data_IF_076646381677
#
_entry.id   IF_076646381677
#
_cell.length_a   1.000
_cell.length_b   1.000
_cell.length_c   1.000
_cell.angle_alpha   90.00
_cell.angle_beta   90.00
_cell.angle_gamma   90.00
#
_symmetry.space_group_name_H-M   'P 1'
#
loop_
_entity.id
_entity.type
_entity.pdbx_description
1 polymer ?
#
# COMPACT_ATOMS: atom_id res chain seq x y z
N UNK A 1 -12.84 -13.65 -15.06
CA UNK A 1 -11.74 -13.04 -14.76
C UNK A 1 -10.21 -13.23 -14.73
N UNK A 2 -9.92 -14.34 -14.44
CA UNK A 2 -8.25 -14.92 -14.27
C UNK A 2 -7.56 -14.59 -15.53
N UNK A 3 -8.33 -15.38 -16.85
CA UNK A 3 -7.85 -15.25 -17.69
C UNK A 3 -7.70 -14.02 -18.83
N UNK A 4 -8.44 -13.01 -18.25
CA UNK A 4 -8.10 -11.50 -18.80
C UNK A 4 -7.03 -11.23 -18.42
N UNK A 5 -6.90 -11.18 -17.31
CA UNK A 5 -5.00 -10.65 -16.68
C UNK A 5 -4.22 -11.51 -17.07
N UNK A 6 -4.47 -12.76 -16.84
CA UNK A 6 -3.06 -14.07 -17.35
C UNK A 6 -2.97 -13.52 -18.86
N UNK A 7 -3.57 -13.48 -19.73
CA UNK A 7 -3.55 -13.40 -21.66
C UNK A 7 -3.00 -12.00 -21.84
N UNK A 8 -3.02 -10.75 -20.99
CA UNK A 8 -3.07 -9.42 -21.57
C UNK A 8 -2.27 -8.61 -21.09
N UNK A 9 -2.51 -7.57 -19.63
CA UNK A 9 -1.98 -6.53 -19.53
C UNK A 9 -0.61 -7.09 -18.34
N UNK A 10 -0.97 -8.21 -17.64
CA UNK A 10 0.26 -8.65 -16.83
C UNK A 10 1.24 -9.28 -17.81
N UNK A 11 1.02 -9.93 -19.26
CA UNK A 11 2.28 -10.36 -19.89
C UNK A 11 3.09 -9.57 -20.44
N UNK A 12 2.67 -8.11 -20.63
CA UNK A 12 3.40 -6.86 -21.19
C UNK A 12 3.74 -6.55 -20.06
N UNK A 13 3.30 -6.24 -18.99
CA UNK A 13 4.55 -5.69 -17.80
C UNK A 13 5.69 -6.86 -17.71
N UNK A 14 5.32 -7.77 -17.77
CA UNK A 14 6.52 -9.12 -17.45
C UNK A 14 7.10 -8.99 -18.64
N UNK A 15 7.25 -9.20 -20.07
CA UNK A 15 7.81 -8.80 -21.15
C UNK A 15 8.87 -7.33 -21.03
N UNK A 16 8.19 -6.19 -20.55
CA UNK A 16 8.82 -4.86 -20.41
C UNK A 16 9.68 -5.14 -19.31
N UNK A 17 9.89 -5.90 -18.55
CA UNK A 17 10.47 -6.24 -16.93
C UNK A 17 11.63 -6.83 -17.54
N UNK A 18 11.11 -8.49 -18.13
CA UNK A 18 12.41 -9.22 -18.41
C UNK A 18 13.35 -8.84 -19.54
N UNK A 19 12.91 -7.79 -20.69
CA UNK A 19 13.87 -6.76 -21.56
C UNK A 19 14.36 -5.69 -21.15
N UNK A 20 13.74 -5.16 -20.32
CA UNK A 20 14.11 -3.80 -19.81
C UNK A 20 14.96 -3.23 -18.48
N UNK A 21 14.41 -4.04 -17.39
CA UNK A 21 14.85 -4.13 -16.40
C UNK A 21 15.65 -4.89 -15.36
N UNK A 22 16.48 -5.02 -14.92
CA UNK A 22 16.95 -6.06 -14.36
C UNK A 22 17.26 -5.96 -12.96
N UNK A 23 16.54 -7.98 -13.29
CA UNK A 23 16.02 -8.59 -12.48
C UNK A 23 16.78 -9.13 -11.15
N UNK A 24 16.56 -8.96 -9.90
CA UNK A 24 17.39 -8.94 -8.43
C UNK A 24 17.24 -10.66 -8.53
N UNK A 25 18.30 -10.97 -8.06
CA UNK A 25 18.17 -12.66 -7.71
C UNK A 25 19.97 -12.66 -6.67
N UNK A 26 19.84 -14.09 -6.36
CA UNK A 26 21.35 -14.68 -5.03
C UNK A 26 22.24 -14.14 -5.37
N UNK A 27 22.20 -14.28 -7.50
CA UNK A 27 23.66 -14.05 -8.40
C UNK A 27 23.63 -12.86 -8.70
N UNK A 28 22.85 -11.51 -9.02
CA UNK A 28 22.52 -10.32 -9.12
C UNK A 28 21.58 -9.32 -8.49
N UNK A 29 22.82 -8.56 -7.15
CA UNK A 29 22.04 -8.21 -6.32
C UNK A 29 22.33 -8.46 -5.15
N UNK A 30 22.85 -9.59 -4.55
CA UNK A 30 22.22 -10.79 -3.57
C UNK A 30 21.80 -9.98 -2.38
N UNK A 31 22.28 -8.55 -1.82
CA UNK A 31 22.36 -7.33 -0.68
C UNK A 31 20.75 -7.61 -0.63
N UNK A 32 20.35 -6.88 -1.91
CA UNK A 32 19.06 -6.67 -1.91
C UNK A 32 18.04 -7.20 -2.38
N UNK A 33 18.05 -8.93 -2.70
CA UNK A 33 17.95 -10.28 -2.65
C UNK A 33 17.35 -10.55 -1.59
N UNK A 34 18.46 -10.75 -0.72
CA UNK A 34 18.13 -10.85 0.87
C UNK A 34 17.28 -9.92 1.66
N UNK A 35 17.55 -8.83 1.64
CA UNK A 35 16.28 -8.01 1.95
C UNK A 35 15.21 -7.96 1.66
N UNK A 36 14.46 -8.61 0.25
CA UNK A 36 13.03 -9.16 -0.28
C UNK A 36 12.72 -10.55 0.29
N UNK A 37 14.03 -11.40 0.62
CA UNK A 37 13.31 -12.60 0.98
C UNK A 37 12.86 -12.67 2.53
N UNK A 38 13.90 -12.10 3.26
CA UNK A 38 13.77 -11.68 4.53
C UNK A 38 12.51 -10.87 4.94
N UNK A 39 11.88 -10.01 4.44
CA UNK A 39 10.70 -9.39 4.32
C UNK A 39 9.40 -10.20 4.02
N UNK A 40 9.97 -11.31 2.88
CA UNK A 40 8.78 -12.00 2.27
C UNK A 40 8.27 -13.13 3.67
N UNK A 41 9.67 -13.67 4.61
CA UNK A 41 9.32 -14.42 5.85
C UNK A 41 8.85 -13.83 6.67
N UNK A 42 9.30 -12.38 7.31
CA UNK A 42 8.54 -11.93 8.08
C UNK A 42 6.71 -11.59 7.73
N UNK A 43 6.86 -11.52 6.44
CA UNK A 43 5.03 -11.14 6.56
C UNK A 43 4.51 -12.13 5.86
N UNK A 44 4.95 -13.14 5.92
CA UNK A 44 4.39 -14.64 5.14
C UNK A 44 4.11 -14.71 4.00
N UNK A 45 4.71 -13.87 3.24
CA UNK A 45 4.20 -13.67 1.49
C UNK A 45 5.15 -14.84 0.97
N UNK A 46 4.61 -15.32 -0.43
CA UNK A 46 5.99 -15.77 -1.61
C UNK A 46 6.65 -14.70 -2.44
N UNK A 47 7.85 -14.72 -2.15
CA UNK A 47 8.95 -14.77 -2.74
C UNK A 47 8.44 -13.82 -4.15
N UNK A 48 8.32 -12.50 -4.77
CA UNK A 48 7.76 -12.04 -5.77
C UNK A 48 8.50 -11.91 -6.49
N UNK A 49 8.69 -12.05 -8.13
CA UNK A 49 9.55 -11.36 -9.11
C UNK A 49 9.99 -9.63 -8.49
N UNK A 50 11.43 -9.22 -8.60
CA UNK A 50 11.97 -8.60 -8.42
C UNK A 50 13.08 -7.30 -9.26
N UNK A 51 12.88 -6.54 -9.25
CA UNK A 51 13.83 -5.31 -10.76
C UNK A 51 14.26 -4.38 -10.20
N UNK A 52 15.49 -3.91 -10.81
CA UNK A 52 15.62 -2.80 -10.43
C UNK A 52 15.42 -1.81 -12.23
N UNK A 53 14.95 -0.83 -12.12
CA UNK A 53 14.27 0.13 -13.43
C UNK A 53 15.24 1.56 -13.43
N UNK A 54 15.85 1.52 -14.61
CA UNK A 54 16.73 2.69 -14.52
C UNK A 54 15.80 4.00 -14.46
N UNK A 55 15.93 4.67 -13.52
CA UNK A 55 15.06 5.96 -13.13
C UNK A 55 15.42 6.66 -12.11
N UNK A 56 15.96 7.87 -12.33
CA UNK A 56 16.52 8.71 -11.54
C UNK A 56 14.82 9.42 -10.49
N UNK A 57 13.88 8.94 -11.09
CA UNK A 57 12.67 9.65 -10.12
C UNK A 57 12.59 8.43 -9.27
N UNK A 58 12.24 8.98 -7.69
CA UNK A 58 12.30 7.94 -6.67
C UNK A 58 11.69 7.26 -6.80
N UNK A 59 11.14 5.90 -6.63
CA UNK A 59 9.70 5.26 -7.14
C UNK A 59 10.61 3.83 -6.71
N UNK A 60 9.22 2.70 -6.07
CA UNK A 60 8.60 1.39 -5.92
C UNK A 60 7.67 1.21 -6.23
N UNK A 61 7.00 0.56 -6.74
CA UNK A 61 5.78 -0.42 -7.30
C UNK A 61 5.65 -1.76 -7.34
N UNK A 62 4.31 -1.76 -7.12
CA UNK A 62 4.23 -3.64 -7.34
C UNK A 62 2.67 -4.01 -8.21
N UNK A 63 3.04 -4.66 -9.01
CA UNK A 63 2.12 -4.89 -9.92
C UNK A 63 1.65 -6.42 -10.33
N UNK A 64 0.84 -7.61 -11.08
CA UNK A 64 0.39 -8.66 -11.12
C UNK A 64 -0.18 -9.10 -10.29
N UNK A 65 -1.29 -9.77 -10.57
CA UNK A 65 -2.20 -10.44 -9.91
C UNK A 65 -1.58 -11.98 -9.65
N UNK A 66 -1.65 -12.19 -10.47
CA UNK A 66 -1.18 -14.04 -10.55
C UNK A 66 0.25 -14.33 -10.41
N UNK A 67 1.07 -13.82 -10.81
CA UNK A 67 2.59 -13.07 -11.50
C UNK A 67 2.72 -12.19 -10.50
N UNK A 68 2.62 -11.59 -9.33
CA UNK A 68 3.30 -10.55 -8.43
C UNK A 68 4.96 -9.73 -8.63
N UNK A 69 5.12 -9.37 -9.11
CA UNK A 69 6.44 -8.54 -9.19
C UNK A 69 6.74 -6.98 -8.71
N UNK A 70 8.00 -7.15 -7.79
CA UNK A 70 8.07 -5.38 -7.57
C UNK A 70 9.16 -5.12 -8.37
N UNK A 71 9.02 -3.67 -8.89
CA UNK A 71 10.07 -2.76 -9.18
C UNK A 71 10.75 -1.81 -8.07
N UNK A 72 11.99 -1.56 -7.99
CA UNK A 72 12.41 -0.81 -7.48
C UNK A 72 13.19 0.43 -8.47
N UNK A 73 12.93 2.02 -8.75
CA UNK A 73 14.05 2.62 -9.42
C UNK A 73 15.47 2.83 -8.92
N UNK A 74 16.28 3.28 -10.07
CA UNK A 74 17.75 3.02 -9.22
C UNK A 74 18.06 4.61 -8.64
N UNK A 75 17.04 6.11 -8.43
CA UNK A 75 16.93 6.79 -7.79
C UNK A 75 16.67 6.45 -6.14
N UNK A 76 15.66 5.46 -6.35
CA UNK A 76 15.15 4.74 -4.61
C UNK A 76 16.67 4.43 -3.99
N UNK A 77 17.14 3.32 -4.70
CA UNK A 77 18.11 2.43 -4.38
C UNK A 77 19.66 3.68 -3.96
N UNK A 78 19.64 4.98 -4.68
CA UNK A 78 20.82 5.45 -4.21
C UNK A 78 19.97 6.60 -3.17
N UNK A 79 19.10 6.98 -2.90
CA UNK A 79 18.72 7.74 -1.90
C UNK A 79 18.44 6.86 -0.51
N UNK A 80 18.39 5.65 -0.38
CA UNK A 80 17.70 5.23 0.91
C UNK A 80 18.39 4.01 1.08
N UNK A 81 18.61 3.98 2.41
CA UNK A 81 19.45 3.02 2.99
C UNK A 81 19.09 1.42 3.18
N UNK A 82 19.66 0.90 3.37
CA UNK A 82 19.17 -0.94 3.52
C UNK A 82 18.38 -1.65 4.19
N UNK A 83 17.89 -0.39 5.72
CA UNK A 83 16.66 -0.67 6.56
C UNK A 83 15.25 -0.08 5.91
N UNK A 84 15.94 1.36 4.93
CA UNK A 84 14.84 1.86 4.81
C UNK A 84 14.42 1.24 3.17
N UNK A 85 15.08 0.87 2.65
CA UNK A 85 14.79 -0.25 1.21
C UNK A 85 14.04 -1.62 1.71
N UNK A 86 14.36 -1.68 2.92
CA UNK A 86 13.58 -2.97 3.64
C UNK A 86 12.14 -2.32 4.50
N UNK A 87 12.04 -1.39 4.45
CA UNK A 87 10.56 -1.19 4.77
C UNK A 87 9.72 -0.96 3.32
N UNK A 88 10.56 -0.16 2.05
CA UNK A 88 9.67 0.16 1.00
C UNK A 88 9.65 -1.39 0.77
N UNK A 89 10.03 -2.21 0.55
CA UNK A 89 9.88 -3.49 0.23
C UNK A 89 8.51 -4.38 1.26
N UNK A 90 8.82 -4.14 2.15
CA UNK A 90 7.73 -4.69 2.89
C UNK A 90 6.15 -3.45 3.01
N UNK A 91 6.39 -2.34 2.52
CA UNK A 91 4.72 -1.39 1.92
C UNK A 91 4.82 -2.29 0.59
N UNK A 92 5.21 -2.62 -0.28
CA UNK A 92 5.15 -3.03 -1.87
C UNK A 92 4.55 -4.84 -1.35
N UNK A 93 5.22 -5.60 -1.21
CA UNK A 93 4.84 -6.85 0.15
C UNK A 93 3.27 -6.76 0.45
N UNK A 94 3.02 -5.44 1.10
CA UNK A 94 2.12 -5.62 2.15
C UNK A 94 0.38 -5.43 1.02
N UNK A 95 0.94 -5.03 -0.47
CA UNK A 95 0.33 -4.60 -1.27
C UNK A 95 -0.11 -6.00 -2.29
N UNK A 96 0.88 -6.92 -1.51
CA UNK A 96 0.28 -8.25 -2.44
C UNK A 96 -0.22 -8.89 -1.18
N UNK A 97 0.05 -9.57 -0.06
CA UNK A 97 -0.29 -9.60 1.22
C UNK A 97 -1.75 -9.43 1.15
N UNK A 98 -1.84 -8.10 1.02
CA UNK A 98 -3.82 -7.98 1.34
C UNK A 98 -4.42 -7.58 0.04
N UNK A 99 -4.27 -7.92 -1.06
CA UNK A 99 -4.64 -8.36 -2.52
C UNK A 99 -5.44 -6.80 -3.20
N UNK A 100 -4.53 -6.17 -3.16
CA UNK A 100 -4.25 -4.86 -3.06
C UNK A 100 -4.38 -4.39 -4.53
N UNK A 101 -3.23 -5.06 -5.55
CA UNK A 101 -3.19 -5.28 -6.92
C UNK A 101 -4.11 -5.03 -7.52
N UNK A 102 -4.81 -6.47 -7.05
CA UNK A 102 -6.15 -6.56 -8.05
C UNK A 102 -7.37 -5.34 -8.08
N UNK A 103 -7.68 -4.67 -6.91
CA UNK A 103 -8.97 -3.81 -7.06
C UNK A 103 -8.15 -2.66 -7.65
N UNK A 104 -6.62 -2.08 -7.77
CA UNK A 104 -6.05 -1.43 -8.81
C UNK A 104 -5.87 -1.46 -9.86
N UNK A 105 -5.87 -2.65 -9.96
CA UNK A 105 -6.10 -3.39 -11.57
C UNK A 105 -7.65 -3.42 -12.12
N UNK A 106 -8.86 -3.04 -11.47
CA UNK A 106 -9.71 -3.00 -11.71
C UNK A 106 -10.20 -1.67 -12.11
N UNK A 107 -9.83 -0.75 -10.77
CA UNK A 107 -9.99 0.51 -10.84
C UNK A 107 -9.36 1.30 -12.22
N UNK A 108 -8.09 0.68 -12.80
CA UNK A 108 -7.37 1.61 -13.70
C UNK A 108 -8.01 1.05 -14.95
N UNK A 109 -8.57 -0.79 -15.03
CA UNK A 109 -9.43 -1.22 -16.19
C UNK A 109 -11.13 -0.36 -16.24
N UNK A 110 -11.92 0.06 -15.21
CA UNK A 110 -12.65 0.86 -15.22
C UNK A 110 -13.15 1.98 -16.29
N UNK A 111 -11.64 2.75 -15.70
CA UNK A 111 -11.53 4.31 -16.07
C UNK A 111 -12.30 4.57 -17.31
N UNK A 112 -11.55 4.12 -18.57
CA UNK A 112 -12.12 3.75 -20.19
C UNK A 112 -13.18 3.26 -20.61
N UNK A 113 -13.55 2.41 -19.68
CA UNK A 113 -15.00 1.96 -19.59
C UNK A 113 -16.12 2.96 -19.43
N UNK A 114 -16.24 3.59 -17.77
CA UNK A 114 -16.85 4.63 -17.78
C UNK A 114 -16.97 6.03 -18.63
N UNK A 115 -15.90 6.54 -19.69
CA UNK A 115 -15.69 7.62 -20.29
C UNK A 115 -16.91 6.67 -21.36
N UNK A 116 -16.70 5.74 -22.33
CA UNK A 116 -17.36 4.86 -23.43
C UNK A 116 -19.06 4.90 -22.80
N UNK A 117 -19.24 4.36 -21.50
CA UNK A 117 -20.49 4.22 -21.16
C UNK A 117 -21.31 6.03 -21.19
N UNK A 118 -19.95 6.82 -20.91
CA UNK A 118 -20.64 8.42 -20.74
C UNK A 118 -21.15 9.19 -21.90
N UNK A 119 -20.29 8.61 -22.77
CA UNK A 119 -20.66 8.95 -24.12
C UNK A 119 -21.74 8.83 -24.47
N UNK A 120 -22.36 7.40 -24.69
CA UNK A 120 -23.84 7.03 -24.90
C UNK A 120 -24.46 7.36 -24.59
N UNK A 121 -24.82 7.35 -22.71
CA UNK A 121 -25.27 8.29 -21.98
C UNK A 121 -26.00 9.40 -22.22
N UNK A 122 -25.51 10.22 -22.75
CA UNK A 122 -25.67 11.89 -23.01
C UNK A 122 -25.28 12.60 -21.61
N UNK A 123 -24.15 11.61 -20.92
CA UNK A 123 -23.29 11.97 -19.60
C UNK A 123 -24.20 11.31 -18.38
N UNK A 124 -24.56 10.84 -18.21
CA UNK A 124 -25.36 9.99 -16.74
C UNK A 124 -24.58 8.80 -16.57
N UNK A 125 -23.98 8.59 -17.24
CA UNK A 125 -23.01 7.42 -17.18
C UNK A 125 -22.20 7.84 -16.26
N UNK A 126 -21.78 8.86 -16.67
CA UNK A 126 -20.44 9.94 -16.29
C UNK A 126 -20.57 9.93 -14.85
N UNK A 127 -21.46 10.27 -14.21
CA UNK A 127 -21.58 10.98 -12.92
C UNK A 127 -21.79 9.52 -11.81
N UNK A 128 -21.96 8.31 -12.37
CA UNK A 128 -21.68 6.91 -11.39
C UNK A 128 -20.55 6.72 -11.62
N UNK A 129 -19.98 6.47 -12.81
CA UNK A 129 -18.23 6.41 -13.11
C UNK A 129 -17.64 7.18 -12.06
N UNK A 130 -17.96 8.27 -12.03
CA UNK A 130 -16.96 9.40 -10.87
C UNK A 130 -17.16 9.23 -9.67
N UNK A 131 -18.47 9.13 -9.05
CA UNK A 131 -18.84 8.29 -7.86
C UNK A 131 -17.59 7.12 -7.84
N UNK A 132 -17.91 6.03 -8.45
CA UNK A 132 -17.42 4.60 -8.11
C UNK A 132 -15.67 5.04 -8.21
N UNK A 133 -15.06 6.09 -9.23
CA UNK A 133 -13.51 6.19 -9.12
C UNK A 133 -13.21 7.01 -8.05
N UNK A 134 -13.98 7.98 -7.47
CA UNK A 134 -13.79 8.31 -5.92
C UNK A 134 -13.79 7.46 -5.11
N UNK A 135 -14.29 6.72 -4.84
CA UNK A 135 -15.10 5.04 -3.74
C UNK A 135 -13.13 4.64 -4.09
N UNK A 136 -12.69 4.41 -5.16
CA UNK A 136 -12.13 3.27 -5.23
C UNK A 136 -10.80 4.21 -4.95
N UNK A 137 -10.60 5.31 -5.38
CA UNK A 137 -9.42 6.02 -5.04
C UNK A 137 -10.05 5.96 -3.60
N UNK A 138 -10.45 6.27 -2.33
CA UNK A 138 -10.61 6.62 -1.43
C UNK A 138 -9.86 5.77 -0.85
N UNK A 139 -10.76 4.22 -1.06
CA UNK A 139 -10.36 2.82 -0.92
C UNK A 139 -8.70 2.52 -1.03
N UNK A 140 -8.30 3.21 -1.93
CA UNK A 140 -6.25 2.77 -2.19
C UNK A 140 -6.16 3.63 -1.56
N UNK A 141 -6.31 4.92 -1.19
CA UNK A 141 -5.22 5.75 -0.12
C UNK A 141 -5.46 5.04 1.23
N UNK A 142 -6.46 4.17 1.20
CA UNK A 142 -6.36 3.98 2.81
C UNK A 142 -5.75 2.37 2.73
N UNK A 143 -5.46 1.49 1.56
CA UNK A 143 -4.90 0.49 0.96
C UNK A 143 -3.44 1.04 1.66
N UNK A 144 -2.78 1.81 0.96
CA UNK A 144 -1.36 2.60 1.52
C UNK A 144 -1.08 2.51 2.70
N UNK A 145 -2.40 2.92 3.87
CA UNK A 145 -1.77 2.63 5.74
C UNK A 145 -1.48 1.20 5.74
N UNK A 146 -2.84 0.30 5.46
CA UNK A 146 -2.23 -1.22 5.36
C UNK A 146 -0.84 -1.29 4.92
N UNK A 147 -0.33 -0.83 4.14
CA UNK A 147 1.16 -1.01 3.36
C UNK A 147 2.07 -0.65 4.36
N UNK A 148 1.91 0.22 4.72
CA UNK A 148 2.85 1.36 5.34
C UNK A 148 2.77 0.28 6.62
N UNK A 149 1.85 -0.22 7.72
CA UNK A 149 1.77 -1.07 8.63
C UNK A 149 2.66 -2.34 8.49
N UNK A 150 2.69 -2.67 6.71
CA UNK A 150 3.61 -4.05 6.25
C UNK A 150 5.06 -3.67 6.51
N UNK A 151 5.22 -2.35 5.85
CA UNK A 151 6.29 -1.54 5.83
C UNK A 151 7.21 -1.83 7.22
N UNK A 152 6.16 -1.04 8.32
CA UNK A 152 6.98 -1.11 9.60
C UNK A 152 7.06 -2.19 10.32
N UNK A 153 6.38 -3.54 10.22
CA UNK A 153 6.82 -5.06 10.56
C UNK A 153 7.93 -5.50 10.14
N UNK A 154 7.91 -5.33 8.95
CA UNK A 154 9.62 -5.60 8.52
C UNK A 154 10.91 -5.23 9.28
N UNK A 155 10.74 -3.65 9.34
CA UNK A 155 11.95 -3.03 10.29
C UNK A 155 11.74 -2.87 11.52
N UNK A 156 10.34 -3.16 12.09
CA UNK A 156 10.53 -2.67 13.38
C UNK A 156 10.40 -1.84 14.39
N UNK A 157 10.83 -0.58 13.33
CA UNK A 157 11.43 0.89 13.92
C UNK A 157 10.67 1.63 13.10
N UNK A 158 9.74 2.05 14.04
CA UNK A 158 8.87 3.52 13.21
C UNK A 158 9.89 4.50 12.44
N UNK A 159 10.87 5.31 13.59
CA UNK A 159 12.24 6.18 13.07
C UNK A 159 12.51 5.27 11.32
N UNK A 160 12.48 4.36 10.98
CA UNK A 160 13.36 4.12 9.45
C UNK A 160 12.35 4.15 8.38
N UNK A 161 10.75 4.16 9.30
CA UNK A 161 9.24 4.45 8.06
C UNK A 161 9.31 5.96 8.10
N UNK A 162 9.32 6.29 9.07
CA UNK A 162 9.23 7.91 9.26
C UNK A 162 10.80 8.40 8.27
N UNK A 163 11.38 8.23 8.08
CA UNK A 163 12.91 8.69 7.28
C UNK A 163 12.73 8.60 5.90
N UNK A 164 11.87 7.25 5.37
CA UNK A 164 11.78 6.86 4.01
C UNK A 164 10.85 7.75 3.24
N UNK A 165 9.89 7.46 4.59
CA UNK A 165 8.35 8.88 4.21
C UNK A 165 9.06 10.36 4.05
N UNK A 166 10.04 10.35 4.77
CA UNK A 166 10.59 11.76 4.85
C UNK A 166 11.37 12.18 3.63
N UNK A 167 12.31 11.42 3.25
CA UNK A 167 13.22 11.29 2.25
C UNK A 167 11.99 11.36 0.69
N UNK A 168 10.91 10.44 1.19
CA UNK A 168 10.09 10.71 -0.17
C UNK A 168 9.32 12.05 -0.78
N UNK A 169 9.40 12.84 0.42
CA UNK A 169 8.92 14.37 0.50
C UNK A 169 9.62 15.63 0.72
N UNK A 170 11.27 15.35 1.04
CA UNK A 170 12.05 16.67 1.12
C UNK A 170 13.49 15.87 0.21
N UNK A 171 13.41 15.14 -0.49
CA UNK A 171 14.54 14.47 -1.88
C UNK A 171 15.96 14.25 -1.47
N UNK A 172 16.52 14.13 -0.04
CA UNK A 172 17.51 14.65 -0.12
C UNK A 172 18.51 13.84 1.49
N UNK A 173 19.10 12.96 1.38
CA UNK A 173 19.94 12.23 2.46
C UNK A 173 20.39 13.17 2.99
N UNK A 174 21.11 13.86 2.83
CA UNK A 174 22.41 14.72 3.06
C UNK A 174 21.68 15.36 4.27
N UNK A 175 20.36 15.71 4.16
CA UNK A 175 19.64 16.68 5.44
C UNK A 175 18.79 16.08 5.88
N UNK A 176 18.71 14.36 5.73
CA UNK A 176 17.88 14.41 7.23
C UNK A 176 18.20 14.94 8.03
N UNK A 177 19.43 14.87 8.95
CA UNK A 177 20.10 15.80 10.19
C UNK A 177 19.17 16.92 10.46
N UNK A 178 18.82 17.59 9.11
CA UNK A 178 18.30 18.72 9.35
C UNK A 178 16.98 18.79 9.57
N UNK A 179 16.05 17.69 9.38
CA UNK A 179 14.13 17.43 10.16
C UNK A 179 14.48 17.41 11.17
N UNK A 180 13.67 18.30 11.37
CA UNK A 180 13.01 17.88 12.75
C UNK A 180 11.91 17.10 12.86
N UNK A 181 11.64 16.12 13.83
CA UNK A 181 10.72 15.48 13.79
C UNK A 181 9.37 15.88 14.50
N UNK A 182 9.73 15.96 15.59
CA UNK A 182 8.23 17.12 15.71
C UNK A 182 7.79 17.64 15.31
N UNK A 183 8.92 19.16 14.90
CA UNK A 183 8.03 19.69 13.89
C UNK A 183 7.11 19.28 12.76
N UNK A 184 7.79 18.03 12.32
CA UNK A 184 6.97 16.88 10.57
C UNK A 184 5.60 16.61 11.63
N UNK A 185 5.96 16.27 12.72
CA UNK A 185 4.24 15.35 13.30
C UNK A 185 3.52 16.95 13.32
N UNK A 186 4.08 17.82 14.23
CA UNK A 186 3.00 18.95 13.89
C UNK A 186 2.25 19.34 12.86
N UNK A 187 3.51 19.50 11.75
CA UNK A 187 2.74 19.98 10.20
C UNK A 187 2.19 18.68 9.92
N UNK A 188 2.00 17.32 10.60
CA UNK A 188 0.99 16.71 10.29
C UNK A 188 -0.32 16.88 10.82
N UNK A 189 -0.20 17.01 11.97
CA UNK A 189 -1.31 17.79 13.01
C UNK A 189 -2.24 18.78 12.31
N UNK A 190 -0.99 19.99 11.65
CA UNK A 190 -1.93 20.89 11.21
C UNK A 190 -2.69 20.52 9.74
N UNK A 191 -1.76 19.73 8.65
CA UNK A 191 -2.80 19.46 8.03
C UNK A 191 -3.80 18.24 8.23
N UNK A 192 -3.94 17.64 9.64
CA UNK A 192 -4.78 16.92 9.50
C UNK A 192 -6.04 17.79 9.69
N UNK A 193 -5.63 19.01 10.72
CA UNK A 193 -7.01 20.08 11.53
C UNK A 193 -7.68 20.39 10.21
N UNK A 194 -6.86 20.69 9.21
CA UNK A 194 -7.81 21.74 7.86
C UNK A 194 -9.09 21.06 7.43
N UNK A 195 -9.24 19.27 7.73
CA UNK A 195 -10.30 18.62 7.55
C UNK A 195 -11.27 19.00 8.45
N UNK A 196 -11.12 19.17 9.62
CA UNK A 196 -12.05 19.90 10.90
C UNK A 196 -12.69 21.21 11.03
N UNK A 197 -11.93 22.09 10.02
CA UNK A 197 -12.10 23.60 9.83
C UNK A 197 -13.60 23.42 9.07
N UNK A 198 -14.59 24.44 10.48
CA UNK A 198 -15.87 24.37 9.15
C UNK A 198 -15.78 26.07 8.34
N UNK A 199 -14.97 26.60 8.53
CA UNK A 199 -15.20 27.97 8.08
C UNK A 199 -15.10 27.91 6.47
N UNK A 200 -15.40 28.70 5.76
CA UNK A 200 -15.09 29.27 4.25
C UNK A 200 -13.48 29.09 4.01
N UNK A 201 -12.84 29.06 4.47
CA UNK A 201 -11.42 29.24 4.12
C UNK A 201 -10.93 27.79 4.39
N UNK A 202 -11.80 27.02 5.27
CA UNK A 202 -11.38 25.36 5.61
C UNK A 202 -11.95 24.50 4.15
N UNK A 203 -12.86 25.21 3.75
CA UNK A 203 -14.09 24.26 2.70
C UNK A 203 -13.08 24.62 1.39
N UNK A 204 -12.40 26.07 1.09
CA UNK A 204 -11.54 25.68 0.00
C UNK A 204 -10.27 25.13 0.17
N UNK A 205 -9.52 25.22 1.36
CA UNK A 205 -8.06 24.07 1.95
C UNK A 205 -8.47 22.44 1.54
N UNK A 206 -9.93 22.21 1.86
CA UNK A 206 -9.95 20.88 1.68
C UNK A 206 -10.24 20.19 0.39
N UNK A 207 -11.10 21.44 -0.27
CA UNK A 207 -11.67 20.89 -1.70
C UNK A 207 -10.07 21.33 -2.45
N UNK A 208 -9.06 22.00 -2.20
CA UNK A 208 -7.76 21.84 -3.02
C UNK A 208 -6.67 20.85 -2.62
N UNK A 209 -7.16 20.50 -1.52
CA UNK A 209 -6.19 18.96 -1.02
C UNK A 209 -6.69 18.00 -2.01
N UNK A 210 -8.27 17.90 -1.78
CA UNK A 210 -8.96 16.95 -2.59
C UNK A 210 -9.00 16.71 -3.72
N UNK A 211 -8.91 17.64 -4.59
CA UNK A 211 -8.17 17.87 -6.25
C UNK A 211 -6.99 17.79 -6.58
N UNK A 212 -5.89 17.85 -5.69
CA UNK A 212 -4.61 17.65 -5.95
C UNK A 212 -4.03 15.87 -5.58
N UNK A 213 -4.72 15.62 -4.60
CA UNK A 213 -4.38 14.08 -4.24
C UNK A 213 -5.64 13.13 -5.04
N UNK A 214 -6.24 13.72 -6.57
CA UNK A 214 -7.29 13.20 -7.01
C UNK A 214 -5.80 12.55 -8.64
N UNK A 215 -4.48 13.39 -8.79
CA UNK A 215 -3.65 13.40 -9.10
C UNK A 215 -1.94 12.73 -8.62
N UNK A 216 -2.02 12.22 -7.49
CA UNK A 216 -1.46 11.22 -6.87
C UNK A 216 -1.05 10.02 -7.11
N UNK A 217 0.58 9.12 -7.26
CA UNK A 217 0.15 7.65 -7.27
C UNK A 217 -0.28 7.34 -5.61
N UNK A 218 -0.11 8.02 -4.13
CA UNK A 218 0.41 7.79 -3.22
C UNK A 218 -0.62 9.01 -2.60
N UNK A 219 -1.07 8.68 -1.21
CA UNK A 219 -1.43 9.84 -0.21
C UNK A 219 0.08 10.74 0.37
N UNK A 220 -0.54 11.75 1.13
CA UNK A 220 0.91 12.54 1.36
C UNK A 220 1.60 12.19 2.29
N UNK A 221 3.10 12.04 2.07
CA UNK A 221 3.93 11.56 2.52
C UNK A 221 3.74 11.90 4.45
N UNK A 222 3.51 13.50 4.28
CA UNK A 222 3.20 13.96 6.08
C UNK A 222 2.30 13.10 6.84
N UNK A 223 0.97 13.24 5.96
CA UNK A 223 0.28 12.63 7.10
C UNK A 223 0.26 11.22 7.58
N UNK A 224 0.94 9.94 6.24
CA UNK A 224 1.34 9.14 6.55
C UNK A 224 2.50 8.49 7.23
N UNK A 225 3.39 9.50 8.13
CA UNK A 225 4.43 9.67 9.09
C UNK A 225 3.64 9.26 10.01
N UNK A 226 2.33 10.56 10.71
CA UNK A 226 1.67 10.64 11.66
C UNK A 226 1.25 9.53 11.89
N UNK A 227 0.49 8.79 10.96
CA UNK A 227 -0.44 7.47 10.89
C UNK A 227 0.70 6.56 11.41
N UNK A 228 2.03 6.19 10.89
CA UNK A 228 2.71 5.44 11.04
C UNK A 228 2.97 5.18 12.68
N UNK A 229 3.41 6.91 13.23
CA UNK A 229 4.17 6.71 14.43
C UNK A 229 3.16 6.66 15.68
N UNK A 230 1.93 7.17 15.52
CA UNK A 230 -0.02 6.63 16.12
C UNK A 230 0.13 5.40 16.54
N UNK A 231 0.14 4.29 14.95
CA UNK A 231 0.36 2.93 14.91
C UNK A 231 0.93 2.55 15.72
N UNK A 232 2.65 2.92 15.50
CA UNK A 232 3.35 2.00 16.56
C UNK A 232 3.38 2.55 18.31
N UNK A 233 2.71 3.46 18.39
CA UNK A 233 2.23 3.48 20.04
C UNK A 233 1.03 2.52 20.05
N UNK A 234 0.00 2.00 18.84
CA UNK A 234 -0.99 1.27 19.80
C UNK A 234 -0.67 0.13 19.94
N UNK A 235 -1.58 -0.48 20.73
CA UNK A 235 -1.72 -2.08 21.39
C UNK A 235 -1.33 -3.03 20.45
N UNK A 236 -2.31 -2.68 18.93
CA UNK A 236 -2.52 -3.75 17.98
C UNK A 236 -0.95 -3.99 17.50
N UNK A 237 -0.04 -2.75 17.45
CA UNK A 237 1.12 -3.04 16.97
C UNK A 237 1.67 -4.53 18.05
N UNK A 238 2.02 -3.99 19.45
CA UNK A 238 2.57 -4.27 20.10
C UNK A 238 1.49 -5.89 20.28
N UNK A 239 0.55 -6.06 19.94
CA UNK A 239 0.21 -7.55 19.48
C UNK A 239 0.41 -8.44 18.57
N UNK A 240 0.87 -7.96 17.47
CA UNK A 240 0.92 -7.95 16.47
C UNK A 240 2.39 -8.20 16.66
N UNK A 241 3.56 -7.93 17.14
CA UNK A 241 4.62 -8.61 17.54
C UNK A 241 5.38 -9.57 18.43
N UNK A 242 3.75 -9.47 19.44
CA UNK A 242 3.93 -10.42 20.50
C UNK A 242 3.27 -11.92 19.80
N UNK A 243 2.77 -12.10 18.32
CA UNK A 243 2.34 -12.81 17.73
C UNK A 243 0.97 -13.22 18.70
N UNK A 244 0.46 -12.39 19.24
CA UNK A 244 -0.88 -12.55 19.66
C UNK A 244 -2.00 -12.06 18.68
N UNK A 245 -1.93 -13.21 17.93
CA UNK A 245 -2.91 -12.67 16.75
C UNK A 245 -4.00 -12.60 16.53
N UNK A 246 -4.90 -12.93 17.99
CA UNK A 246 -6.24 -12.36 18.29
C UNK A 246 -6.37 -11.57 19.13
N UNK A 247 -7.49 -10.32 18.71
CA UNK A 247 -7.75 -9.62 19.76
C UNK A 247 -7.92 -9.75 21.40
N UNK A 248 -7.00 -9.72 22.18
CA UNK A 248 -7.88 -9.96 23.38
C UNK A 248 -9.18 -9.72 23.85
N UNK A 249 -9.95 -10.97 23.89
CA UNK A 249 -11.22 -11.42 24.18
C UNK A 249 -12.00 -11.94 23.12
N UNK A 250 -11.15 -12.42 22.09
CA UNK A 250 -12.39 -12.81 20.93
C UNK A 250 -12.34 -14.36 20.61
N UNK A 251 -13.38 -15.28 21.18
CA UNK A 251 -13.44 -16.64 21.50
C UNK A 251 -13.24 -17.40 19.98
N UNK A 252 -12.66 -18.23 19.84
CA UNK A 252 -12.65 -19.10 18.34
C UNK A 252 -13.87 -20.12 18.78
N UNK A 253 -14.20 -20.18 17.40
CA UNK A 253 -14.77 -21.41 17.47
C UNK A 253 -14.72 -22.36 16.02
N UNK A 254 -15.16 -23.35 15.99
CA UNK A 254 -15.20 -24.45 15.21
C UNK A 254 -16.13 -24.65 13.99
N UNK A 255 -15.95 -24.42 12.81
CA UNK A 255 -17.23 -24.54 12.00
C UNK A 255 -17.58 -25.66 12.26
N UNK A 256 -19.23 -26.72 12.27
CA UNK A 256 -19.81 -27.54 12.36
C UNK A 256 -19.63 -28.09 11.13
N UNK A 257 -19.39 -27.74 10.06
CA UNK A 257 -19.59 -28.15 8.88
C UNK A 257 -18.24 -28.95 8.27
N UNK A 258 -17.07 -28.02 8.53
CA UNK A 258 -15.51 -28.19 7.79
C UNK A 258 -14.58 -28.00 8.98
N UNK A 259 -15.10 -27.73 10.12
CA UNK A 259 -13.78 -27.75 11.38
C UNK A 259 -13.10 -26.94 11.59
N UNK A 260 -12.97 -25.82 10.20
CA UNK A 260 -11.90 -24.86 10.24
C UNK A 260 -12.35 -23.86 11.46
N UNK A 261 -11.45 -22.98 12.61
CA UNK A 261 -11.09 -22.59 13.13
C UNK A 261 -11.90 -21.29 12.63
N UNK A 262 -12.83 -20.38 13.73
CA UNK A 262 -13.50 -19.39 12.81
C UNK A 262 -13.66 -18.23 14.22
N UNK A 263 -13.26 -16.87 13.87
CA UNK A 263 -13.58 -15.84 15.16
C UNK A 263 -15.09 -15.91 15.38
N UNK A 264 -15.67 -15.59 16.44
CA UNK A 264 -16.62 -15.37 16.76
C UNK A 264 -17.34 -14.01 16.49
N UNK A 265 -16.39 -13.09 15.41
CA UNK A 265 -17.49 -11.93 15.01
C UNK A 265 -17.47 -12.23 13.57
N UNK A 266 -17.42 -13.66 12.54
CA UNK A 266 -17.77 -13.61 11.26
C UNK A 266 -19.44 -14.44 11.58
N UNK A 267 -20.39 -13.68 11.17
CA UNK A 267 -21.32 -14.54 10.76
C UNK A 267 -21.32 -15.74 10.04
N UNK A 268 -20.57 -15.98 8.94
CA UNK A 268 -20.15 -16.66 8.48
C UNK A 268 -18.39 -17.71 8.71
N UNK A 269 -18.80 -18.83 7.94
CA UNK A 269 -17.22 -19.71 8.36
C UNK A 269 -16.31 -19.10 6.99
N UNK A 270 -15.65 -18.67 7.48
CA UNK A 270 -14.42 -18.27 5.90
C UNK A 270 -13.83 -19.07 5.31
N UNK A 271 -14.21 -20.51 5.47
CA UNK A 271 -13.43 -21.90 4.58
C UNK A 271 -14.94 -22.37 3.93
N UNK A 272 -15.88 -21.93 4.36
CA UNK A 272 -17.02 -22.65 3.30
C UNK A 272 -18.00 -22.26 3.27
N UNK A 273 -18.82 -20.69 3.93
CA UNK A 273 -19.54 -19.80 3.84
C UNK A 273 -20.83 -20.27 4.33
N UNK A 274 -20.77 -21.41 5.43
CA UNK A 274 -21.75 -21.95 6.48
C UNK A 274 -21.87 -20.42 7.41
N UNK A 275 -22.95 -19.93 7.22
CA UNK A 275 -23.95 -19.55 8.88
C UNK A 275 -23.26 -19.51 10.16
N UNK A 276 -22.66 -18.84 10.97
CA UNK A 276 -21.82 -19.78 12.12
C UNK A 276 -22.92 -19.49 13.54
N UNK A 277 -23.32 -18.04 13.69
CA UNK A 277 -24.61 -18.04 14.44
C UNK A 277 -25.78 -16.69 13.76
N UNK A 278 -26.95 -17.00 14.03
CA UNK A 278 -27.95 -15.96 13.49
C UNK A 278 -27.59 -14.59 14.30
#
# INVERSE_FOLDING_TARGET
MSKFFEYGIEKIFYVVNITDNIKISENQFPELHKLLIEACRILEVKPPEFYIDQNPVVNAYTTGVEKPFICVTSGLIELMNEEEIMSILGHELGHIKCGHILYQMVARCLKPLFEIIGSVTFGLGKFVGVGLELALLQWSRKAELTADRAGLLTVQNPEVMMNALMKLAGGASSHLTKINRDALLQQAEEAIAIDEKADVKGYIERAGKFLINLFRTHPFPIIRTKEIHDWAKGIDYERILRRETKPAGEEIMLCPRCGAKNLKIFTYCESCGLKLWS
#
